data_IF_409287107331
#
_entry.id   IF_409287107331
#
_cell.length_a   1.000
_cell.length_b   1.000
_cell.length_c   1.000
_cell.angle_alpha   90.00
_cell.angle_beta   90.00
_cell.angle_gamma   90.00
#
_symmetry.space_group_name_H-M   'P 1'
#
loop_
_entity.id
_entity.type
_entity.pdbx_description
1 polymer ?
#
# COMPACT_ATOMS: atom_id res chain seq x y z
N UNK A 1 7.68 7.94 9.51
CA UNK A 1 7.99 7.63 8.07
C UNK A 1 8.16 6.54 7.44
N UNK A 2 7.64 5.48 7.07
CA UNK A 2 7.72 4.41 6.48
C UNK A 2 7.83 3.89 4.90
N UNK A 3 8.27 3.60 4.44
CA UNK A 3 8.13 3.44 2.68
C UNK A 3 7.24 1.68 2.85
N UNK A 4 6.38 1.29 1.89
CA UNK A 4 5.63 0.66 2.03
C UNK A 4 5.98 -0.08 0.30
N UNK A 5 6.24 -1.05 0.61
CA UNK A 5 6.72 -1.96 -0.74
C UNK A 5 5.23 -2.22 -1.27
N UNK A 6 5.07 -2.91 -3.01
CA UNK A 6 3.98 -4.04 -3.48
C UNK A 6 3.69 -5.04 -2.49
N UNK A 7 5.22 -5.63 -2.55
CA UNK A 7 4.73 -6.99 -2.14
C UNK A 7 3.41 -6.79 -0.91
N UNK A 8 3.92 -6.07 0.62
CA UNK A 8 3.46 -5.90 1.92
C UNK A 8 1.55 -5.48 1.31
N UNK A 9 1.27 -4.70 0.25
CA UNK A 9 0.21 -4.38 -0.44
C UNK A 9 -0.32 -5.29 -1.28
N UNK A 10 -0.16 -5.69 -1.72
CA UNK A 10 -0.55 -7.51 -2.49
C UNK A 10 -1.14 -8.51 -1.91
N UNK A 11 -0.52 -8.62 -0.48
CA UNK A 11 -1.14 -9.84 0.59
C UNK A 11 -2.61 -9.31 1.16
N UNK A 12 -2.57 -7.80 1.46
CA UNK A 12 -3.97 -7.67 1.32
C UNK A 12 -5.25 -7.49 0.42
N UNK A 13 -4.72 -7.05 -0.97
CA UNK A 13 -5.51 -7.12 -2.07
C UNK A 13 -6.16 -8.14 -2.44
N UNK A 14 -4.70 -9.35 -2.48
CA UNK A 14 -5.81 -10.97 -2.56
C UNK A 14 -6.08 -11.77 -1.48
N UNK A 15 -6.17 -10.65 -0.45
CA UNK A 15 -6.61 -11.27 1.28
C UNK A 15 -5.32 -12.83 1.35
N UNK A 16 -4.41 -12.55 1.19
CA UNK A 16 -3.49 -13.64 1.32
C UNK A 16 -3.62 -14.56 2.79
N UNK A 17 -4.08 -15.68 2.66
CA UNK A 17 -4.67 -16.11 4.36
C UNK A 17 -3.21 -16.54 4.72
N UNK A 18 -1.90 -16.99 3.98
CA UNK A 18 -0.83 -16.97 5.16
C UNK A 18 0.48 -15.10 5.55
N UNK A 19 -0.51 -14.08 4.69
CA UNK A 19 0.61 -12.97 5.11
C UNK A 19 -0.30 -12.07 4.87
N UNK A 20 -1.58 -11.88 4.89
CA UNK A 20 -2.30 -10.70 5.28
C UNK A 20 -2.10 -10.17 6.62
N UNK A 21 -2.67 -11.30 7.76
CA UNK A 21 -2.75 -10.75 9.09
C UNK A 21 -1.30 -10.10 9.35
N UNK A 22 -0.13 -10.62 9.04
CA UNK A 22 1.20 -9.97 9.25
C UNK A 22 1.43 -8.64 8.34
N UNK A 23 0.72 -8.71 6.92
CA UNK A 23 1.14 -7.53 6.67
C UNK A 23 0.22 -6.15 6.82
N UNK A 24 -0.82 -6.61 7.73
CA UNK A 24 -2.08 -5.48 8.35
C UNK A 24 -0.96 -5.19 9.77
N UNK A 25 -0.73 -5.96 10.53
CA UNK A 25 0.18 -6.01 11.76
C UNK A 25 1.30 -5.02 11.67
N UNK A 26 2.25 -5.26 10.10
CA UNK A 26 3.21 -4.20 10.20
C UNK A 26 2.67 -3.11 10.08
N UNK A 27 2.10 -3.13 9.08
CA UNK A 27 1.19 -2.04 8.51
C UNK A 27 0.58 -0.81 9.92
N UNK A 28 -0.35 -1.14 10.72
CA UNK A 28 -0.56 -0.76 12.01
C UNK A 28 0.62 -0.54 12.97
N UNK A 29 1.63 -1.21 13.29
CA UNK A 29 2.83 -0.88 14.04
C UNK A 29 3.36 0.02 12.83
N UNK A 30 3.36 0.41 12.32
CA UNK A 30 4.61 1.76 11.32
C UNK A 30 3.26 3.11 11.09
N UNK A 31 2.18 2.84 11.26
CA UNK A 31 1.50 4.18 11.24
C UNK A 31 1.39 4.78 12.29
N UNK A 32 1.66 3.97 13.90
CA UNK A 32 1.88 4.47 15.20
C UNK A 32 3.05 5.28 15.05
N UNK A 33 4.42 5.15 14.07
CA UNK A 33 5.72 5.56 14.07
C UNK A 33 5.39 7.15 13.15
N UNK A 34 4.37 7.08 12.60
CA UNK A 34 4.00 8.31 11.43
C UNK A 34 3.93 7.90 10.12
N UNK A 35 3.68 8.53 9.03
CA UNK A 35 3.07 8.32 7.61
C UNK A 35 3.59 7.20 6.93
N UNK A 36 2.93 6.59 6.62
CA UNK A 36 2.76 5.28 5.62
C UNK A 36 3.00 5.72 3.87
N UNK A 37 3.97 5.65 3.82
CA UNK A 37 4.53 6.26 1.90
C UNK A 37 4.24 5.27 1.09
N UNK A 38 3.94 5.07 -0.01
CA UNK A 38 4.05 4.50 -1.61
C UNK A 38 4.74 5.38 -2.18
N UNK A 39 5.69 5.04 -3.67
CA UNK A 39 5.50 5.90 -4.59
C UNK A 39 5.04 5.44 -6.16
N UNK A 40 5.44 6.69 -7.11
CA UNK A 40 4.81 6.25 -7.99
C UNK A 40 4.91 5.02 -8.97
N UNK A 41 6.10 4.19 -8.65
CA UNK A 41 6.28 2.55 -9.07
C UNK A 41 5.63 1.68 -8.48
N UNK A 42 4.91 1.82 -7.06
CA UNK A 42 4.61 1.04 -5.99
C UNK A 42 2.82 1.47 -6.52
N UNK A 43 2.65 2.70 -6.90
CA UNK A 43 1.72 2.91 -7.40
C UNK A 43 1.00 2.44 -8.76
N UNK A 44 1.89 2.28 -9.71
CA UNK A 44 1.78 1.78 -11.21
C UNK A 44 1.96 0.37 -11.23
N UNK A 45 2.52 -0.52 -9.73
CA UNK A 45 2.46 -2.07 -9.82
C UNK A 45 0.93 -2.26 -9.58
N UNK A 46 0.45 -1.44 -8.41
CA UNK A 46 -1.11 -1.78 -7.82
C UNK A 46 -1.97 -1.64 -8.81
N UNK A 47 -1.86 -0.80 -9.70
CA UNK A 47 -2.80 -0.45 -11.15
C UNK A 47 -3.39 -1.31 -11.73
N UNK A 48 -2.05 -1.99 -11.93
CA UNK A 48 -2.25 -3.84 -12.77
C UNK A 48 -4.06 -4.65 -11.91
N UNK A 49 -4.13 -4.38 -10.76
CA UNK A 49 -5.01 -4.77 -9.86
C UNK A 49 -6.46 -4.39 -9.84
N UNK A 50 -6.33 -3.27 -10.33
CA UNK A 50 -7.60 -2.53 -10.46
C UNK A 50 -8.00 -2.20 -11.53
N UNK A 51 -9.47 -2.08 -12.20
CA UNK A 51 -10.08 -1.49 -13.32
C UNK A 51 -10.27 -0.08 -13.62
N UNK A 52 -10.23 0.29 -12.66
CA UNK A 52 -10.19 2.24 -13.19
C UNK A 52 -9.30 2.96 -12.13
N UNK A 53 -8.80 3.71 -12.06
CA UNK A 53 -7.84 4.64 -11.52
C UNK A 53 -8.60 4.87 -9.81
N UNK A 54 -9.92 5.06 -9.98
CA UNK A 54 -10.81 5.19 -8.87
C UNK A 54 -10.63 4.38 -7.55
N UNK A 55 -10.73 3.28 -8.48
CA UNK A 55 -10.66 2.01 -7.24
C UNK A 55 -9.35 1.81 -6.28
N UNK A 56 -8.09 1.82 -7.60
CA UNK A 56 -7.00 1.94 -7.09
C UNK A 56 -6.77 3.21 -5.80
N UNK A 57 -7.60 4.75 -6.17
CA UNK A 57 -7.40 5.83 -5.31
C UNK A 57 -8.06 5.26 -3.98
N UNK A 58 -9.52 4.71 -3.95
CA UNK A 58 -9.91 4.01 -3.45
C UNK A 58 -9.55 3.89 -1.93
N UNK A 59 -8.94 2.36 -2.29
CA UNK A 59 -7.59 1.49 -2.12
C UNK A 59 -6.52 2.09 -1.14
N UNK A 60 -5.73 2.93 -1.99
CA UNK A 60 -4.40 4.21 -1.35
C UNK A 60 -5.35 4.80 0.21
N UNK A 61 -6.56 5.76 -0.43
CA UNK A 61 -6.64 5.97 0.54
C UNK A 61 -7.61 5.43 1.89
N UNK A 62 -8.19 4.44 1.36
CA UNK A 62 -8.14 3.18 2.80
C UNK A 62 -7.38 3.14 3.65
N UNK A 63 -6.31 2.59 2.76
CA UNK A 63 -5.13 1.85 3.31
C UNK A 63 -4.27 3.53 4.27
N UNK A 64 -4.88 4.54 3.98
CA UNK A 64 -4.30 5.69 4.48
C UNK A 64 -2.76 5.73 4.25
N UNK A 65 -2.48 5.58 3.00
CA UNK A 65 -1.31 5.54 2.37
C UNK A 65 -0.88 6.89 1.91
N UNK A 66 0.09 7.74 1.54
CA UNK A 66 0.22 8.55 1.19
C UNK A 66 1.34 8.56 -0.10
N UNK A 67 1.00 9.00 -0.93
CA UNK A 67 1.55 8.82 -2.59
C UNK A 67 2.72 9.92 -2.98
N UNK A 68 3.97 9.79 -2.48
CA UNK A 68 5.12 10.39 -2.50
C UNK A 68 6.56 10.15 -4.05
N UNK A 69 6.32 11.57 -4.45
CA UNK A 69 7.31 11.04 -5.75
C UNK A 69 8.94 10.72 -5.43
N UNK A 70 9.52 9.58 -6.05
CA UNK A 70 10.64 9.52 -5.66
C UNK A 70 11.47 10.85 -6.85
N UNK A 71 12.19 11.23 -6.05
CA UNK A 71 13.35 12.21 -6.85
C UNK A 71 14.69 11.43 -7.05
N UNK A 72 15.33 11.17 -7.85
CA UNK A 72 16.39 10.60 -7.95
C UNK A 72 18.00 11.74 -8.11
#
# INVERSE_FOLDING_TARGET
>A
MTLIDTNVLLDLVTDDPNRADWSIAQLETASLRGPLLINNIVYAELAVRYKTIEELDAFVDAAGLEVQPIFF
#
